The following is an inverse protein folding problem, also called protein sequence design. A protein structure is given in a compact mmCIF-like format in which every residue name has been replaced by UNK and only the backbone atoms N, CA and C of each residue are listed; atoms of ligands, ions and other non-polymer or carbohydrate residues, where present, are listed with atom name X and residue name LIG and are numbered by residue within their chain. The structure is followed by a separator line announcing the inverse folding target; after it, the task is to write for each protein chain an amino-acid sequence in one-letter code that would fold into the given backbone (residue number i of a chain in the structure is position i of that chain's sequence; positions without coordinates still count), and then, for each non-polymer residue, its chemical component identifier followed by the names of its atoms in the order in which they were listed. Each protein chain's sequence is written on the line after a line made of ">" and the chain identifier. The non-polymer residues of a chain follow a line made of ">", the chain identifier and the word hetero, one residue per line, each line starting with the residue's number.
data_IF_306814578005
#
_entry.id   IF_306814578005
#
_cell.length_a   1.000
_cell.length_b   1.000
_cell.length_c   1.000
_cell.angle_alpha   90.00
_cell.angle_beta   90.00
_cell.angle_gamma   90.00
#
_symmetry.space_group_name_H-M   'P 1'
#
loop_
_entity.id
_entity.type
_entity.pdbx_description
1 polymer ?
#
# COMPACT_ATOMS: atom_id res chain seq x y z
N UNK A 1 4.75 6.07 9.18
CA UNK A 1 4.08 6.36 10.17
C UNK A 1 3.32 4.67 10.98
N UNK A 2 3.18 4.57 11.90
CA UNK A 2 2.71 3.04 12.33
C UNK A 2 1.52 2.47 12.06
N UNK A 3 0.74 4.00 11.80
CA UNK A 3 -0.54 3.59 11.70
C UNK A 3 -1.26 3.53 10.14
N UNK A 4 -0.34 3.98 9.40
CA UNK A 4 0.01 3.62 7.80
C UNK A 4 0.59 2.34 7.32
N UNK A 5 1.16 2.05 7.99
CA UNK A 5 1.79 0.46 7.75
C UNK A 5 0.89 -0.49 8.23
N UNK A 6 0.23 -0.20 9.59
CA UNK A 6 -0.99 -0.84 10.19
C UNK A 6 -2.36 -0.83 8.54
N UNK A 7 -2.54 0.26 8.41
CA UNK A 7 -3.84 0.46 7.84
C UNK A 7 -3.51 -0.31 6.04
N UNK A 8 -2.09 -0.15 6.09
CA UNK A 8 -1.81 -0.75 4.59
C UNK A 8 -1.58 -2.39 4.72
N UNK A 9 -1.42 -2.88 5.83
CA UNK A 9 -1.17 -4.64 6.17
C UNK A 9 -3.01 -5.10 6.30
N UNK A 10 -3.71 -3.99 6.53
CA UNK A 10 -5.15 -4.70 6.49
C UNK A 10 -5.63 -4.54 4.96
N UNK A 11 -5.55 -3.55 4.50
CA UNK A 11 -5.76 -3.41 3.19
C UNK A 11 -5.39 -4.44 2.08
N UNK A 12 -4.37 -5.09 2.18
CA UNK A 12 -3.62 -5.98 1.26
C UNK A 12 -3.81 -7.48 1.82
N UNK A 13 -4.54 -7.67 3.02
CA UNK A 13 -4.69 -9.03 3.71
C UNK A 13 -5.67 -9.41 4.07
N UNK A 14 -6.65 -8.44 4.57
CA UNK A 14 -8.07 -8.28 4.99
C UNK A 14 -9.00 -8.72 3.82
N UNK A 15 -9.51 -9.92 3.18
CA UNK A 15 -10.35 -10.52 2.19
C UNK A 15 -11.60 -10.15 2.49
N UNK A 16 -12.05 -10.09 4.23
CA UNK A 16 -13.54 -10.31 3.91
C UNK A 16 -13.29 -9.64 5.69
N UNK A 17 -15.07 -9.79 6.54
CA UNK A 17 -14.91 -9.37 8.21
C UNK A 17 -14.38 -10.36 8.47
N UNK A 18 -13.96 -11.85 8.41
CA UNK A 18 -13.18 -12.49 9.19
C UNK A 18 -12.51 -13.61 8.73
N UNK A 19 -11.75 -13.01 7.67
CA UNK A 19 -11.01 -13.94 6.20
C UNK A 19 -9.89 -13.01 6.28
N UNK A 20 -8.78 -13.80 6.19
CA UNK A 20 -7.62 -13.29 5.43
C UNK A 20 -6.44 -13.58 4.06
N UNK A 21 -5.88 -13.75 3.68
CA UNK A 21 -5.16 -13.73 2.30
C UNK A 21 -4.36 -14.97 2.92
N UNK A 22 -4.45 -15.68 1.90
CA UNK A 22 -3.41 -17.10 1.95
C UNK A 22 -1.74 -16.67 2.52
N UNK A 23 -1.46 -15.48 1.85
CA UNK A 23 -0.20 -14.59 1.92
C UNK A 23 0.56 -14.51 3.71
N UNK A 24 -0.50 -14.52 4.16
CA UNK A 24 -0.12 -14.41 6.04
C UNK A 24 -0.51 -15.81 6.62
N UNK A 25 -0.61 -16.76 6.51
CA UNK A 25 -1.24 -17.88 6.90
C UNK A 25 0.10 -18.91 7.51
N UNK A 26 1.30 -18.53 6.64
CA UNK A 26 2.37 -19.62 6.87
C UNK A 26 1.79 -21.25 6.18
N UNK A 27 0.63 -21.50 5.82
CA UNK A 27 0.44 -22.65 5.50
C UNK A 27 0.25 -22.98 4.33
N UNK A 28 0.62 -22.33 3.64
CA UNK A 28 0.39 -22.65 2.01
C UNK A 28 1.65 -23.65 1.46
N UNK A 29 0.93 -24.83 0.81
CA UNK A 29 1.63 -26.13 0.34
C UNK A 29 3.04 -25.33 -0.59
N UNK A 30 2.75 -24.61 -1.42
CA UNK A 30 4.04 -24.22 -2.35
C UNK A 30 4.95 -23.21 -1.76
N UNK A 31 5.14 -22.79 -0.66
CA UNK A 31 5.42 -21.80 0.24
C UNK A 31 4.91 -22.31 1.80
N UNK A 32 5.75 -23.00 2.59
CA UNK A 32 5.71 -23.44 3.64
C UNK A 32 6.14 -22.67 5.07
N UNK A 33 5.50 -21.73 5.79
CA UNK A 33 6.51 -20.89 6.62
C UNK A 33 6.84 -19.88 5.87
N UNK A 34 6.20 -19.19 4.90
CA UNK A 34 6.45 -18.10 4.70
C UNK A 34 5.69 -16.96 4.58
N UNK A 35 5.52 -15.78 4.94
CA UNK A 35 4.68 -14.59 4.68
C UNK A 35 4.72 -13.18 3.99
N UNK A 36 3.92 -12.72 3.70
CA UNK A 36 3.87 -11.30 2.61
C UNK A 36 2.67 -10.70 3.32
N UNK A 37 2.25 -10.06 4.56
CA UNK A 37 1.63 -8.59 4.90
C UNK A 37 1.70 -7.81 3.83
N UNK A 38 2.04 -7.75 2.79
CA UNK A 38 2.33 -6.26 2.46
C UNK A 38 1.88 -6.79 0.80
N UNK A 39 1.87 -8.06 0.51
CA UNK A 39 1.51 -8.40 -0.95
C UNK A 39 2.41 -8.02 -1.91
N UNK A 40 3.61 -7.48 -1.31
CA UNK A 40 4.77 -7.14 -2.56
C UNK A 40 5.07 -8.42 -3.06
N UNK A 41 5.46 -8.23 -4.72
CA UNK A 41 5.45 -8.95 -5.78
C UNK A 41 3.97 -9.48 -6.14
N UNK A 42 3.18 -9.61 -5.50
CA UNK A 42 1.76 -9.59 -6.27
C UNK A 42 1.04 -9.36 -7.54
N UNK A 43 2.27 -9.72 -8.43
CA UNK A 43 1.64 -9.03 -9.95
C UNK A 43 0.36 -9.85 -10.51
N UNK A 44 -0.03 -9.67 -11.33
CA UNK A 44 -1.37 -9.95 -11.48
C UNK A 44 -1.03 -11.26 -12.41
N UNK A 45 -1.83 -12.10 -12.30
CA UNK A 45 -2.32 -12.89 -13.12
C UNK A 45 -3.12 -14.18 -12.34
N UNK A 46 -3.37 -15.44 -12.51
CA UNK A 46 -3.87 -16.19 -11.90
C UNK A 46 -4.22 -16.68 -9.86
N UNK A 47 -3.03 -16.13 -9.87
CA UNK A 47 -2.73 -16.30 -8.52
C UNK A 47 -1.67 -15.30 -7.95
N UNK A 48 -1.91 -14.14 -7.96
CA UNK A 48 -1.02 -12.96 -7.53
C UNK A 48 -0.76 -13.48 -5.70
N UNK A 49 -1.06 -13.31 -4.88
CA UNK A 49 -0.75 -14.07 -3.62
C UNK A 49 0.76 -15.33 -3.80
N UNK A 50 0.55 -16.30 -4.79
CA UNK A 50 1.32 -17.29 -4.92
C UNK A 50 2.53 -16.37 -5.37
N UNK A 51 2.34 -15.18 -6.35
CA UNK A 51 3.89 -14.41 -6.77
C UNK A 51 4.47 -13.59 -6.19
N UNK A 52 3.50 -13.41 -4.98
CA UNK A 52 4.14 -12.66 -3.96
C UNK A 52 4.91 -13.79 -2.66
N UNK A 53 4.34 -14.90 -2.58
CA UNK A 53 5.09 -15.68 -1.69
C UNK A 53 6.33 -15.71 -2.07
N UNK A 54 6.21 -16.22 -3.60
CA UNK A 54 7.73 -16.23 -4.20
C UNK A 54 8.61 -15.37 -3.96
N UNK A 55 7.95 -14.19 -4.57
CA UNK A 55 8.54 -12.78 -4.27
C UNK A 55 9.55 -12.96 -2.47
N UNK A 56 8.36 -13.36 -1.97
CA UNK A 56 8.82 -13.30 -0.67
C UNK A 56 9.86 -14.31 0.10
N UNK A 57 10.10 -15.51 -0.54
CA UNK A 57 10.21 -16.89 -0.05
C UNK A 57 12.31 -16.47 -0.83
N UNK A 58 12.44 -15.67 -1.97
CA UNK A 58 13.41 -15.55 -2.60
C UNK A 58 14.92 -13.98 -1.71
N UNK A 59 15.65 -13.64 -2.03
CA UNK A 59 16.42 -12.64 -2.24
C UNK A 59 16.92 -12.48 -0.94
N UNK A 60 18.09 -11.53 -0.54
CA UNK A 60 18.51 -10.95 0.72
C UNK A 60 18.12 -9.65 1.20
N UNK A 61 17.58 -9.00 0.75
CA UNK A 61 17.26 -7.39 0.84
C UNK A 61 15.66 -7.26 1.67
N UNK A 62 15.35 -6.44 2.49
CA UNK A 62 14.19 -6.15 2.88
C UNK A 62 13.94 -7.38 4.28
N UNK A 63 15.10 -8.35 4.61
CA UNK A 63 15.35 -9.21 5.72
C UNK A 63 14.16 -10.21 4.82
N UNK A 64 14.23 -10.66 3.72
CA UNK A 64 13.82 -11.58 3.05
C UNK A 64 15.05 -13.02 3.42
N UNK A 65 14.49 -14.32 2.84
CA UNK A 65 13.45 -14.74 3.10
C UNK A 65 12.28 -14.26 4.12
N UNK A 66 11.74 -14.02 3.90
CA UNK A 66 10.29 -14.02 4.68
C UNK A 66 9.29 -15.23 5.58
N UNK A 67 10.44 -15.85 6.32
CA UNK A 67 10.01 -16.69 7.23
C UNK A 67 9.59 -16.71 8.60
N UNK A 68 8.90 -15.85 8.38
CA UNK A 68 8.02 -15.23 10.27
C UNK A 68 7.20 -13.78 9.95
N UNK A 69 6.32 -13.91 10.48
CA UNK A 69 5.64 -12.55 10.58
C UNK A 69 6.48 -11.17 11.17
N UNK A 70 7.33 -11.36 11.63
CA UNK A 70 8.26 -10.43 12.01
C UNK A 70 9.11 -9.59 10.98
N UNK A 71 9.77 -10.88 10.09
CA UNK A 71 10.71 -10.43 9.03
C UNK A 71 9.72 -9.86 7.60
N UNK A 72 8.51 -10.12 7.95
CA UNK A 72 7.55 -9.88 6.94
C UNK A 72 6.61 -8.45 6.93
N UNK A 73 6.55 -8.24 8.58
CA UNK A 73 5.90 -6.93 8.69
C UNK A 73 7.08 -5.87 8.29
N UNK A 74 8.36 -6.01 8.96
CA UNK A 74 9.68 -5.14 9.18
C UNK A 74 9.98 -4.87 7.74
N UNK A 75 10.31 -6.20 7.23
CA UNK A 75 11.21 -6.28 6.08
C UNK A 75 10.03 -5.15 5.14
N UNK A 76 8.73 -5.49 4.79
CA UNK A 76 7.50 -5.00 3.76
C UNK A 76 7.58 -3.40 4.26
N UNK A 77 7.87 -3.17 5.36
CA UNK A 77 7.88 -1.85 5.82
C UNK A 77 9.00 -0.82 5.24
N UNK A 78 10.19 -1.96 5.34
CA UNK A 78 11.30 -1.29 4.61
C UNK A 78 11.02 -1.07 3.23
N UNK A 79 10.89 -2.10 2.80
CA UNK A 79 10.53 -1.91 1.26
C UNK A 79 9.68 -0.50 0.70
N UNK A 80 8.50 -0.79 1.62
CA UNK A 80 7.42 0.46 1.15
C UNK A 80 8.37 2.13 1.75
N UNK A 81 9.38 1.92 2.35
CA UNK A 81 9.88 3.47 3.34
C UNK A 81 10.67 3.57 2.19
N UNK A 82 11.85 2.63 1.47
CA UNK A 82 12.93 2.83 0.64
C UNK A 82 12.39 2.82 -0.86
N UNK A 83 10.89 2.67 -1.54
CA UNK A 83 10.27 2.29 -2.83
C UNK A 83 9.64 3.39 -2.80
N UNK A 84 8.65 3.89 -2.06
CA UNK A 84 8.09 4.62 -2.03
C UNK A 84 7.82 6.14 -1.05
N UNK A 85 7.75 6.28 0.33
CA UNK A 85 7.44 7.07 0.70
C UNK A 85 8.64 7.90 0.92
N UNK A 86 10.22 7.08 1.24
CA UNK A 86 11.37 8.29 0.75
C UNK A 86 11.59 8.55 -0.35
N UNK A 87 10.87 8.38 -0.89
CA UNK A 87 11.13 9.20 -2.39
C UNK A 87 9.98 9.60 -2.95
N UNK A 88 9.40 10.45 -1.93
CA UNK A 88 8.27 11.29 -2.07
C UNK A 88 6.75 11.18 -2.05
N UNK A 89 6.95 10.07 -2.23
CA UNK A 89 5.60 9.13 -2.75
C UNK A 89 4.87 8.92 -1.51
N UNK A 90 4.45 9.77 -0.38
CA UNK A 90 3.80 10.07 1.26
C UNK A 90 2.54 9.72 1.34
N UNK A 91 1.75 9.84 0.30
CA UNK A 91 0.44 9.64 0.20
C UNK A 91 -0.11 9.00 -0.77
N UNK A 92 -1.31 8.20 -0.18
CA UNK A 92 -1.87 7.54 -1.49
C UNK A 92 -2.32 7.77 -2.39
N UNK A 93 -2.51 9.36 -2.61
CA UNK A 93 -2.91 9.93 -4.21
C UNK A 93 -1.66 10.03 -5.01
N UNK A 94 0.25 10.48 -4.09
CA UNK A 94 1.48 10.39 -4.81
C UNK A 94 1.69 8.77 -4.84
N UNK A 95 1.46 7.99 -4.39
CA UNK A 95 1.97 6.26 -4.63
C UNK A 95 0.57 5.79 -5.75
N UNK A 96 -0.34 6.33 -6.38
CA UNK A 96 -0.91 6.24 -7.50
C UNK A 96 -0.79 6.62 -8.68
N UNK A 97 -0.80 8.28 -8.34
CA UNK A 97 -0.07 8.57 -9.61
C UNK A 97 1.43 9.40 -9.61
N UNK A 98 1.70 9.04 -8.78
CA UNK A 98 3.45 9.61 -8.46
C UNK A 98 3.70 11.03 -9.78
N UNK A 99 2.99 12.08 -9.34
CA UNK A 99 3.46 13.14 -9.68
C UNK A 99 4.65 14.08 -9.20
N UNK A 100 5.35 12.97 -8.52
CA UNK A 100 6.62 13.93 -7.83
C UNK A 100 8.02 13.98 -9.09
N UNK A 101 8.80 15.37 -8.75
CA UNK A 101 9.89 15.40 -9.52
C UNK A 101 10.44 14.45 -10.01
N UNK A 102 11.13 13.52 -9.15
CA UNK A 102 12.28 12.15 -9.45
C UNK A 102 11.16 11.15 -10.02
N UNK A 103 10.66 10.53 -10.49
CA UNK A 103 9.56 9.84 -10.87
C UNK A 103 8.13 10.15 -11.84
N UNK A 104 7.95 11.19 -11.85
CA UNK A 104 6.59 11.56 -12.77
C UNK A 104 6.14 10.92 -13.74
N UNK A 105 4.84 10.13 -13.63
CA UNK A 105 4.45 9.28 -13.84
C UNK A 105 4.75 7.88 -13.98
N UNK A 106 5.86 7.36 -13.23
CA UNK A 106 6.61 6.00 -13.23
C UNK A 106 6.37 5.44 -11.82
N UNK A 107 6.48 4.28 -11.35
CA UNK A 107 5.95 3.76 -10.20
C UNK A 107 4.97 3.57 -9.34
N UNK A 108 4.47 3.35 -10.07
CA UNK A 108 2.72 3.86 -9.46
C UNK A 108 2.56 2.02 -8.56
N UNK A 109 1.98 2.68 -7.61
CA UNK A 109 1.94 1.57 -6.49
C UNK A 109 0.47 0.16 -6.93
N UNK A 110 -0.80 0.90 -7.15
CA UNK A 110 -1.76 0.52 -7.81
C UNK A 110 -2.06 0.39 -9.22
N UNK A 111 -2.94 -0.43 -10.28
CA UNK A 111 -3.06 -0.38 -11.13
C UNK A 111 -4.54 0.24 -11.21
N UNK A 112 -5.48 -0.06 -10.15
CA UNK A 112 -7.19 0.81 -10.11
C UNK A 112 -7.09 2.21 -10.16
N UNK A 113 -7.38 2.70 -11.23
CA UNK A 113 -7.58 4.35 -11.57
C UNK A 113 -8.51 4.70 -10.06
N UNK A 114 -9.73 4.33 -9.52
CA UNK A 114 -10.14 4.67 -8.38
C UNK A 114 -9.36 4.74 -6.97
N UNK A 115 -8.34 3.76 -6.94
CA UNK A 115 -7.90 3.43 -5.83
C UNK A 115 -7.40 4.55 -4.73
N UNK A 116 -7.19 5.68 -5.30
CA UNK A 116 -6.74 6.69 -4.34
C UNK A 116 -8.26 7.44 -3.97
N UNK A 117 -9.14 7.50 -4.35
CA UNK A 117 -10.36 8.09 -4.16
C UNK A 117 -11.37 6.77 -3.17
N UNK A 118 -10.89 5.49 -3.10
CA UNK A 118 -11.47 4.44 -2.42
C UNK A 118 -10.93 4.54 -1.06
N UNK A 119 -9.55 4.51 -1.25
CA UNK A 119 -8.53 4.97 0.12
C UNK A 119 -8.64 5.87 0.61
N UNK A 120 -8.77 7.00 -0.04
CA UNK A 120 -9.31 8.47 0.97
C UNK A 120 -10.90 8.76 1.73
N UNK A 121 -11.80 8.09 1.23
CA UNK A 121 -13.29 7.70 1.44
C UNK A 121 -12.64 6.65 2.92
N UNK A 122 -12.56 5.55 2.81
CA UNK A 122 -12.02 4.63 4.06
C UNK A 122 -10.69 5.16 4.55
N UNK A 123 -10.30 6.42 4.88
CA UNK A 123 -9.32 7.07 5.89
C UNK A 123 -10.02 8.06 6.62
N UNK A 124 -10.76 8.67 5.68
CA UNK A 124 -11.89 9.48 6.18
C UNK A 124 -13.36 9.56 7.18
N UNK A 125 -13.92 7.54 6.78
CA UNK A 125 -14.05 7.13 7.56
C UNK A 125 -13.63 7.11 9.11
N UNK A 126 -12.27 6.41 8.64
CA UNK A 126 -11.81 5.98 9.87
C UNK A 126 -11.56 6.81 11.44
N UNK A 127 -12.09 8.34 10.54
CA UNK A 127 -11.38 9.38 11.50
C UNK A 127 -12.83 10.15 11.62
N UNK A 128 -13.87 9.29 11.16
CA UNK A 128 -15.24 9.76 11.79
C UNK A 128 -15.44 10.69 13.32
N UNK A 129 -15.52 11.04 13.57
CA UNK A 129 -15.69 12.14 14.91
C UNK A 129 -14.43 12.06 15.66
N UNK A 130 -13.51 11.74 14.78
CA UNK A 130 -12.14 12.48 15.43
C UNK A 130 -11.63 14.13 14.39
N UNK A 131 -11.82 14.26 13.44
CA UNK A 131 -11.42 15.02 12.44
C UNK A 131 -11.55 16.34 13.69
N UNK A 132 -12.11 16.96 14.14
CA UNK A 132 -12.13 18.25 14.93
C UNK A 132 -11.32 17.90 16.09
N UNK A 133 -10.89 16.76 16.45
CA UNK A 133 -9.38 17.45 17.65
C UNK A 133 -8.28 16.40 17.02
N UNK A 134 -7.97 16.30 16.18
CA UNK A 134 -7.06 15.33 15.63
C UNK A 134 -6.44 16.63 14.37
N UNK A 135 -4.94 16.57 14.91
CA UNK A 135 -4.18 17.66 14.04
C UNK A 135 -3.70 16.87 12.69
N UNK A 136 -4.22 16.96 11.68
CA UNK A 136 -4.23 16.29 10.49
C UNK A 136 -2.74 17.35 9.34
N UNK A 137 -2.10 16.48 8.71
CA UNK A 137 -1.06 17.50 7.89
C UNK A 137 -1.55 16.87 6.12
N UNK A 138 -2.04 17.34 5.42
CA UNK A 138 -2.55 17.46 3.98
C UNK A 138 -1.64 17.85 3.11
N UNK A 139 -1.17 16.89 2.39
CA UNK A 139 0.09 17.23 1.15
C UNK A 139 -1.07 17.54 -0.24
N UNK A 140 -1.03 18.13 -0.65
CA UNK A 140 -2.04 18.67 -1.93
C UNK A 140 -1.08 19.25 -3.07
N UNK A 141 -1.18 18.17 -4.57
CA UNK A 141 -0.61 18.52 -5.61
C UNK A 141 -1.03 19.82 -5.72
N UNK A 142 -0.42 20.82 -6.31
CA UNK A 142 -0.66 22.22 -6.86
C UNK A 142 0.12 21.95 -8.47
N UNK A 143 -1.22 21.78 -9.74
CA UNK A 143 -0.47 22.04 -11.06
C UNK A 143 -0.36 23.21 -11.88
N UNK A 144 0.94 23.36 -12.72
CA UNK A 144 0.61 24.28 -13.50
C UNK A 144 -0.84 23.92 -14.59
N UNK A 145 -1.41 25.37 -14.78
CA UNK A 145 -2.60 25.62 -15.44
C UNK A 145 -3.72 24.68 -14.75
N UNK A 146 -4.19 24.55 -13.54
CA UNK A 146 -5.31 24.38 -12.80
C UNK A 146 -6.44 25.13 -13.59
N UNK A 147 -7.55 24.56 -13.66
CA UNK A 147 -8.56 25.47 -14.36
C UNK A 147 -9.03 26.33 -12.96
N UNK A 148 -9.54 27.62 -13.51
CA UNK A 148 -9.99 28.94 -12.59
C UNK A 148 -11.18 28.33 -12.14
N UNK A 149 -11.79 27.23 -12.65
CA UNK A 149 -12.74 26.65 -11.68
C UNK A 149 -12.55 25.35 -11.54
N UNK A 150 -13.12 25.12 -10.19
CA UNK A 150 -13.24 23.57 -10.06
C UNK A 150 -13.70 22.73 -10.14
N UNK A 151 -13.41 21.58 -10.77
CA UNK A 151 -14.26 20.59 -11.17
C UNK A 151 -15.29 19.92 -10.54
N UNK A 152 -16.48 19.54 -10.63
CA UNK A 152 -17.43 18.66 -10.23
C UNK A 152 -16.39 17.74 -9.34
N UNK A 153 -17.25 17.02 -8.56
CA UNK A 153 -16.85 15.82 -7.50
C UNK A 153 -17.14 14.60 -8.79
N UNK A 154 -16.30 13.28 -8.86
CA UNK A 154 -17.11 12.41 -9.41
C UNK A 154 -18.57 12.08 -8.64
N UNK A 155 -19.22 11.89 -9.31
CA UNK A 155 -20.59 11.34 -8.96
C UNK A 155 -20.45 9.24 -8.60
#
# INVERSE_FOLDING_TARGET
>A
SPYHLASRVKQEVVTGATTTSIAVTGTTTEYPGIYNFYNIGATSGATPALNGLKWASTGDTYLRPWTNPYRSIVGGAMYIGSNYINRGQNTGYLQKFNVTPTGTYNHQYMTNVEAANSEALKTKNAYNGMLDSTPLVFSIPIYNNMPAVNCAAPK
#
